data_IF_550284290825
#
_entry.id   IF_550284290825
#
_cell.length_a   1.000
_cell.length_b   1.000
_cell.length_c   1.000
_cell.angle_alpha   90.00
_cell.angle_beta   90.00
_cell.angle_gamma   90.00
#
_symmetry.space_group_name_H-M   'P 1'
#
loop_
_entity.id
_entity.type
_entity.pdbx_description
1 polymer ?
#
# COMPACT_ATOMS: atom_id res chain seq x y z
N UNK A 1 29.01 -9.51 6.04
CA UNK A 1 29.06 -8.26 5.81
C UNK A 1 28.47 -7.54 4.33
N UNK A 2 29.32 -7.31 3.17
CA UNK A 2 29.51 -7.05 1.94
C UNK A 2 28.38 -6.94 0.98
N UNK A 3 28.22 -8.39 1.28
CA UNK A 3 26.95 -9.04 0.25
C UNK A 3 25.47 -8.04 0.84
N UNK A 4 25.37 -7.96 2.42
CA UNK A 4 24.30 -7.80 2.93
C UNK A 4 23.78 -6.12 2.74
N UNK A 5 25.32 -5.11 3.00
CA UNK A 5 24.97 -3.62 2.68
C UNK A 5 24.86 -3.66 1.32
N UNK A 6 25.63 -4.66 0.36
CA UNK A 6 24.89 -4.01 -1.13
C UNK A 6 23.72 -4.46 -1.82
N UNK A 7 23.07 -5.95 -0.68
CA UNK A 7 21.78 -6.02 -1.47
C UNK A 7 21.08 -4.99 -0.67
N UNK A 8 21.23 -4.67 0.14
CA UNK A 8 19.85 -3.23 1.08
C UNK A 8 20.17 -2.13 0.05
N UNK A 9 21.40 -1.58 -0.16
CA UNK A 9 21.73 -0.67 -0.66
C UNK A 9 20.94 -0.51 -1.82
N UNK A 10 21.01 -1.44 -2.98
CA UNK A 10 20.47 -1.93 -4.50
C UNK A 10 18.90 -1.59 -4.08
N UNK A 11 18.07 -2.44 -2.99
CA UNK A 11 16.81 -2.58 -2.61
C UNK A 11 16.53 -1.55 -2.18
N UNK A 12 17.48 -0.55 -1.62
CA UNK A 12 16.71 0.75 -1.22
C UNK A 12 16.64 1.94 -2.59
N UNK A 13 17.53 1.30 -3.69
CA UNK A 13 17.62 1.91 -4.82
C UNK A 13 16.51 1.95 -5.50
N UNK A 14 16.42 0.51 -5.68
CA UNK A 14 14.97 0.41 -6.50
C UNK A 14 13.88 0.82 -5.74
N UNK A 15 13.91 0.58 -4.64
CA UNK A 15 12.32 1.28 -3.80
C UNK A 15 12.23 2.65 -3.99
N UNK A 16 13.00 3.76 -3.75
CA UNK A 16 12.90 5.25 -4.29
C UNK A 16 12.72 5.25 -5.61
N UNK A 17 13.96 4.34 -6.64
CA UNK A 17 13.21 4.85 -7.96
C UNK A 17 12.44 4.38 -8.21
N UNK A 18 11.54 3.35 -7.62
CA UNK A 18 9.78 2.57 -8.14
C UNK A 18 9.30 3.91 -7.28
N UNK A 19 9.40 4.62 -6.11
CA UNK A 19 8.71 5.81 -5.30
C UNK A 19 8.47 6.89 -6.35
N UNK A 20 9.79 7.69 -7.20
CA UNK A 20 9.60 8.71 -8.32
C UNK A 20 9.50 8.30 -9.21
N UNK A 21 9.09 6.67 -9.94
CA UNK A 21 8.59 6.86 -10.92
C UNK A 21 7.08 6.43 -10.65
N UNK A 22 6.41 6.52 -9.75
CA UNK A 22 5.44 6.76 -9.35
C UNK A 22 4.83 8.03 -9.16
N UNK A 23 5.67 8.74 -8.74
CA UNK A 23 5.63 10.14 -8.61
C UNK A 23 5.15 10.67 -10.11
N UNK A 24 5.66 10.40 -11.29
CA UNK A 24 5.68 10.64 -12.16
C UNK A 24 4.89 9.82 -13.33
N UNK A 25 4.89 8.44 -12.96
CA UNK A 25 3.70 8.08 -13.98
C UNK A 25 2.77 6.92 -12.84
N UNK A 26 1.81 7.64 -12.64
CA UNK A 26 0.84 6.27 -11.88
C UNK A 26 0.33 5.32 -12.29
N UNK A 27 1.16 3.46 -11.79
CA UNK A 27 0.92 2.53 -12.35
C UNK A 27 -0.52 2.21 -11.66
N UNK A 28 -1.66 1.84 -12.17
CA UNK A 28 -2.61 1.34 -11.57
C UNK A 28 -2.39 0.05 -11.79
N UNK A 29 -1.90 -0.58 -10.03
CA UNK A 29 -1.94 -1.47 -9.41
C UNK A 29 -1.13 -3.10 -10.49
N UNK A 30 0.17 -2.46 -11.53
CA UNK A 30 0.75 -2.95 -11.67
C UNK A 30 2.39 -3.66 -11.05
N UNK A 31 1.29 -4.99 -10.82
CA UNK A 31 2.72 -5.41 -10.01
C UNK A 31 3.82 -6.38 -10.83
N UNK A 32 2.80 -6.50 -12.53
CA UNK A 32 3.97 -6.73 -13.10
C UNK A 32 5.09 -5.51 -13.60
N UNK A 33 5.05 -3.99 -13.62
CA UNK A 33 5.59 -2.88 -13.51
C UNK A 33 6.36 -3.01 -12.46
N UNK A 34 6.41 -3.41 -10.96
CA UNK A 34 7.15 -3.58 -9.75
C UNK A 34 7.89 -4.69 -10.16
N UNK A 35 7.97 -5.66 -10.71
CA UNK A 35 8.62 -6.83 -10.68
C UNK A 35 9.74 -6.17 -12.11
N UNK A 36 8.93 -6.14 -13.33
CA UNK A 36 10.32 -5.64 -14.06
C UNK A 36 11.05 -4.38 -13.38
N UNK A 37 10.68 -3.15 -12.82
CA UNK A 37 11.57 -2.20 -12.34
C UNK A 37 12.74 -3.10 -11.11
N UNK A 38 11.90 -3.77 -10.75
CA UNK A 38 12.96 -4.34 -9.29
C UNK A 38 13.95 -5.81 -10.22
N UNK A 39 13.63 -6.39 -11.42
CA UNK A 39 14.47 -7.03 -12.03
C UNK A 39 15.30 -6.19 -13.18
N UNK A 40 14.91 -5.32 -13.51
CA UNK A 40 15.47 -4.54 -14.03
C UNK A 40 17.14 -3.82 -13.78
N UNK A 41 16.58 -3.24 -12.14
CA UNK A 41 17.88 -2.97 -11.57
C UNK A 41 18.55 -3.89 -11.12
N UNK A 42 18.58 -5.01 -11.08
CA UNK A 42 19.19 -6.17 -10.81
C UNK A 42 19.89 -6.83 -11.92
N UNK A 43 19.40 -7.01 -13.06
CA UNK A 43 20.10 -7.17 -14.19
C UNK A 43 20.79 -5.98 -14.63
N UNK A 44 20.72 -4.42 -14.99
CA UNK A 44 21.74 -3.17 -14.77
C UNK A 44 23.03 -3.53 -13.88
N UNK A 45 22.30 -3.58 -12.98
CA UNK A 45 23.47 -3.86 -11.68
C UNK A 45 24.70 -5.17 -12.38
N UNK A 46 24.08 -6.25 -11.90
CA UNK A 46 24.53 -7.42 -12.86
C UNK A 46 26.17 -7.15 -14.12
N UNK A 47 25.21 -6.66 -15.02
CA UNK A 47 26.25 -6.28 -16.65
C UNK A 47 26.84 -5.18 -16.53
N UNK A 48 26.26 -3.95 -15.68
CA UNK A 48 27.36 -3.53 -15.34
C UNK A 48 28.33 -3.75 -14.14
N UNK A 49 28.29 -4.17 -13.17
CA UNK A 49 29.57 -4.94 -12.49
C UNK A 49 30.80 -6.19 -13.77
N UNK A 50 29.90 -6.23 -14.53
CA UNK A 50 30.45 -7.45 -15.53
C UNK A 50 31.86 -6.98 -16.65
N UNK A 51 30.82 -5.58 -16.90
CA UNK A 51 31.68 -4.45 -17.74
C UNK A 51 32.83 -3.66 -17.39
N UNK A 52 32.71 -3.21 -15.65
CA UNK A 52 33.14 -2.81 -15.02
C UNK A 52 33.89 -3.31 -13.83
N UNK A 53 33.87 -4.53 -13.90
CA UNK A 53 34.57 -5.09 -12.41
C UNK A 53 34.57 -4.53 -11.19
N UNK A 54 33.24 -3.84 -11.21
CA UNK A 54 33.33 -2.89 -9.76
C UNK A 54 33.53 -3.77 -8.34
N UNK A 55 33.09 -4.64 -8.32
CA UNK A 55 33.21 -5.41 -7.41
C UNK A 55 33.38 -7.10 -7.65
N UNK A 56 34.70 -7.72 -7.30
CA UNK A 56 35.23 -9.19 -7.40
C UNK A 56 34.12 -9.77 -6.65
N UNK A 57 33.37 -10.96 -6.76
CA UNK A 57 32.56 -11.83 -6.24
C UNK A 57 32.70 -13.42 -6.36
N UNK A 58 33.13 -13.83 -5.70
CA UNK A 58 32.78 -15.43 -5.47
C UNK A 58 31.37 -15.92 -6.29
N UNK A 59 31.29 -16.93 -7.29
CA UNK A 59 30.07 -16.97 -7.29
C UNK A 59 28.56 -17.94 -6.69
N UNK A 60 29.41 -18.22 -5.18
CA UNK A 60 28.68 -18.32 -4.05
C UNK A 60 27.73 -17.03 -3.73
N UNK A 61 28.67 -16.11 -4.15
CA UNK A 61 28.43 -14.51 -3.11
C UNK A 61 27.30 -13.61 -4.02
N UNK A 62 27.56 -14.35 -5.40
CA UNK A 62 26.48 -14.02 -6.68
C UNK A 62 25.23 -14.84 -6.12
N UNK A 63 25.37 -16.19 -5.99
CA UNK A 63 23.90 -16.89 -5.55
C UNK A 63 23.21 -16.59 -4.30
N UNK A 64 24.45 -15.81 -3.63
CA UNK A 64 23.46 -15.46 -1.82
C UNK A 64 22.92 -13.34 -2.15
N UNK A 65 23.62 -13.34 -2.94
CA UNK A 65 22.75 -12.00 -3.66
C UNK A 65 21.52 -12.09 -4.07
N UNK A 66 21.78 -12.62 -5.39
CA UNK A 66 20.56 -12.70 -5.94
C UNK A 66 19.29 -13.48 -5.27
N UNK A 67 19.51 -14.23 -4.75
CA UNK A 67 18.48 -14.98 -3.54
C UNK A 67 17.79 -14.11 -2.61
N UNK A 68 18.88 -13.41 -2.10
CA UNK A 68 18.46 -12.18 -1.30
C UNK A 68 17.85 -11.20 -1.31
N UNK A 69 18.20 -10.83 -2.65
CA UNK A 69 17.36 -9.46 -3.34
C UNK A 69 16.52 -10.13 -3.68
N UNK A 70 15.79 -10.78 -4.08
CA UNK A 70 14.72 -11.66 -4.48
C UNK A 70 13.47 -11.88 -3.79
N UNK A 71 14.22 -12.64 -2.70
CA UNK A 71 13.72 -12.57 -1.18
C UNK A 71 12.87 -11.57 -0.68
N UNK A 72 13.51 -9.80 -0.64
CA UNK A 72 13.34 -9.23 -0.10
C UNK A 72 12.28 -8.63 -1.27
N UNK A 73 12.53 -8.41 -2.24
CA UNK A 73 11.64 -8.27 -3.17
C UNK A 73 10.27 -8.34 -3.27
N UNK A 74 10.32 -10.06 -3.23
CA UNK A 74 8.81 -10.52 -2.79
C UNK A 74 8.09 -9.96 -1.73
N UNK A 75 8.98 -10.21 -0.58
CA UNK A 75 8.68 -9.37 0.45
C UNK A 75 7.50 -7.86 0.55
N UNK A 76 8.41 -7.17 -0.42
CA UNK A 76 7.70 -5.84 -0.78
C UNK A 76 6.49 -5.95 -1.19
N UNK A 77 6.17 -6.76 -2.40
CA UNK A 77 5.40 -7.32 -3.30
C UNK A 77 3.77 -7.56 -3.02
N UNK A 78 4.39 -8.63 -1.79
CA UNK A 78 3.15 -8.99 -0.88
C UNK A 78 2.86 -7.95 -0.11
N UNK A 79 3.27 -7.20 0.51
CA UNK A 79 3.01 -5.91 1.46
C UNK A 79 2.16 -5.07 0.72
N UNK A 80 2.67 -4.65 -0.47
CA UNK A 80 2.11 -3.84 -1.64
C UNK A 80 0.73 -4.04 -2.01
N UNK A 81 0.34 -5.67 -2.70
CA UNK A 81 -0.56 -6.00 -2.70
C UNK A 81 -1.98 -5.75 -1.97
N UNK A 82 -1.34 -5.96 -0.09
CA UNK A 82 -1.89 -5.60 0.97
C UNK A 82 -2.50 -4.03 0.91
N UNK A 83 -1.96 -3.36 0.70
CA UNK A 83 -2.40 -1.88 0.77
C UNK A 83 -3.74 -2.05 -0.29
N UNK A 84 -5.25 -1.74 0.46
CA UNK A 84 -6.08 -1.58 0.02
C UNK A 84 -6.34 -0.70 -1.04
N UNK A 85 -6.17 -0.53 -2.28
CA UNK A 85 -7.53 0.46 -2.96
C UNK A 85 -8.49 0.25 -2.59
N UNK A 86 -9.24 1.17 -1.88
CA UNK A 86 -10.52 1.16 -1.87
C UNK A 86 -11.03 0.68 -0.38
N UNK A 87 -10.16 0.70 0.60
CA UNK A 87 -10.25 -0.56 2.08
C UNK A 87 -12.19 0.11 2.33
N UNK A 88 -13.28 -0.33 2.33
CA UNK A 88 -14.58 -0.56 2.73
C UNK A 88 -14.48 0.39 3.71
N UNK A 89 -13.84 0.11 4.84
CA UNK A 89 -13.78 0.63 6.12
C UNK A 89 -13.46 2.22 5.76
N UNK A 90 -11.93 2.55 4.63
CA UNK A 90 -12.12 4.25 4.54
C UNK A 90 -13.52 4.53 3.87
N UNK A 91 -14.34 3.85 2.90
CA UNK A 91 -15.10 4.63 2.55
C UNK A 91 -16.52 4.60 3.32
N UNK A 92 -16.06 3.78 3.97
CA UNK A 92 -17.60 3.74 5.38
C UNK A 92 -17.44 5.15 6.06
N UNK A 93 -16.05 5.49 6.97
CA UNK A 93 -16.02 6.23 7.64
C UNK A 93 -15.51 7.52 6.74
N UNK A 94 -15.23 7.76 5.31
CA UNK A 94 -15.44 9.35 4.64
C UNK A 94 -17.18 9.42 4.84
N UNK A 95 -18.15 8.33 4.44
CA UNK A 95 -19.55 8.49 4.19
C UNK A 95 -19.96 9.03 5.39
N UNK A 96 -19.40 8.46 6.45
CA UNK A 96 -19.60 9.04 8.08
C UNK A 96 -19.20 10.02 8.38
N UNK A 97 -18.45 10.38 8.23
CA UNK A 97 -17.63 11.87 8.55
C UNK A 97 -18.50 13.23 7.38
N UNK A 98 -18.72 12.46 6.19
CA UNK A 98 -19.57 13.70 5.29
C UNK A 98 -20.81 13.72 5.78
N UNK A 99 -21.82 12.70 6.42
CA UNK A 99 -22.90 13.20 6.88
C UNK A 99 -22.66 14.22 8.45
N UNK A 100 -21.90 14.01 9.00
CA UNK A 100 -21.73 14.86 10.06
C UNK A 100 -23.03 14.62 10.81
N UNK A 101 -23.73 15.67 11.35
CA UNK A 101 -24.48 15.49 12.47
C UNK A 101 -25.98 14.87 11.93
N UNK A 102 -26.34 14.14 10.48
CA UNK A 102 -27.08 13.67 10.13
C UNK A 102 -26.91 12.41 10.13
N UNK A 103 -25.91 11.84 10.75
CA UNK A 103 -25.58 10.09 10.73
C UNK A 103 -25.81 9.79 9.23
N UNK A 104 -25.30 8.21 9.15
CA UNK A 104 -25.66 7.36 7.99
C UNK A 104 -26.49 6.34 8.11
N UNK A 105 -27.23 5.59 7.67
CA UNK A 105 -28.51 4.99 7.66
C UNK A 105 -27.86 3.64 7.28
N UNK A 106 -28.49 2.55 7.05
CA UNK A 106 -27.97 0.70 7.19
C UNK A 106 -28.22 1.14 5.55
N UNK A 107 -29.53 1.30 4.97
CA UNK A 107 -29.95 1.97 3.48
C UNK A 107 -29.23 2.50 2.65
N UNK A 108 -27.93 3.42 3.39
CA UNK A 108 -27.28 4.21 2.21
C UNK A 108 -26.24 3.77 2.16
N UNK A 109 -25.65 2.88 3.16
CA UNK A 109 -24.78 2.16 2.72
C UNK A 109 -24.54 0.89 1.62
N UNK A 110 -25.94 0.41 1.61
CA UNK A 110 -26.37 -0.45 0.42
C UNK A 110 -26.51 -0.39 -0.60
N UNK A 111 -26.28 1.62 -1.32
CA UNK A 111 -26.15 2.02 -2.46
C UNK A 111 -24.65 2.33 -2.90
N UNK A 112 -23.43 2.51 -1.93
CA UNK A 112 -22.32 2.73 -1.77
C UNK A 112 -21.50 1.68 -2.22
N UNK A 113 -21.63 0.69 -1.81
CA UNK A 113 -20.98 -0.90 -2.14
C UNK A 113 -21.83 -1.67 -2.25
N UNK A 114 -21.49 -2.36 -3.94
CA UNK A 114 -22.69 -3.09 -4.74
C UNK A 114 -22.12 -4.93 -3.69
N UNK A 115 -21.82 -5.29 -2.73
CA UNK A 115 -21.70 -6.45 -2.13
C UNK A 115 -22.26 -6.35 -0.77
N UNK A 116 -23.42 -6.05 -0.33
CA UNK A 116 -24.45 -5.96 1.07
C UNK A 116 -23.65 -6.93 2.39
N UNK A 117 -22.76 -8.35 1.82
CA UNK A 117 -22.45 -9.41 2.92
C UNK A 117 -21.27 -8.73 3.34
N UNK A 118 -20.55 -7.86 2.58
CA UNK A 118 -18.95 -7.53 3.21
C UNK A 118 -19.15 -6.02 4.09
N UNK A 119 -20.16 -4.94 3.97
CA UNK A 119 -20.57 -4.04 4.78
C UNK A 119 -20.61 -4.76 5.94
N UNK A 120 -21.71 -5.57 6.46
CA UNK A 120 -22.47 -5.79 7.47
C UNK A 120 -21.62 -6.07 8.44
N UNK A 121 -20.74 -7.34 8.06
CA UNK A 121 -19.26 -7.85 8.82
C UNK A 121 -18.43 -6.41 9.00
N UNK A 122 -18.25 -5.22 7.94
CA UNK A 122 -17.29 -4.42 8.06
C UNK A 122 -17.54 -3.38 9.48
N UNK A 123 -19.01 -3.06 9.44
CA UNK A 123 -19.93 -2.13 10.24
C UNK A 123 -19.80 -2.42 11.66
N UNK A 124 -19.98 -4.16 11.65
CA UNK A 124 -19.64 -4.64 12.87
C UNK A 124 -18.13 -4.77 13.59
N UNK A 125 -17.46 -4.66 12.67
CA UNK A 125 -15.85 -4.84 12.95
C UNK A 125 -15.86 -3.20 13.12
N UNK A 126 -16.30 -2.40 13.06
CA UNK A 126 -16.11 -0.66 13.20
C UNK A 126 -16.50 -0.51 14.06
N UNK A 127 -17.80 -0.57 14.78
CA UNK A 127 -18.02 -0.99 15.88
C UNK A 127 -17.62 -1.13 17.35
N UNK A 128 -17.00 -2.47 17.17
CA UNK A 128 -16.13 -3.18 18.20
C UNK A 128 -15.08 -2.57 18.21
N UNK A 129 -14.52 -2.07 17.35
CA UNK A 129 -12.91 -1.25 17.03
C UNK A 129 -13.25 0.30 17.70
N UNK A 130 -14.65 0.46 18.22
CA UNK A 130 -15.21 2.29 18.49
C UNK A 130 -14.59 3.33 17.41
N UNK A 131 -14.72 2.57 16.17
CA UNK A 131 -14.29 3.77 15.42
C UNK A 131 -15.93 4.64 14.34
N UNK A 132 -16.69 3.60 14.99
CA UNK A 132 -18.30 4.23 14.70
C UNK A 132 -19.17 3.92 15.81
N UNK A 133 -20.28 4.93 15.94
CA UNK A 133 -21.44 4.51 17.05
C UNK A 133 -22.72 4.14 16.44
N UNK A 134 -23.60 3.74 17.09
CA UNK A 134 -24.86 3.72 16.44
C UNK A 134 -25.85 4.76 17.59
N UNK A 135 -26.09 5.49 16.85
CA UNK A 135 -27.61 6.23 17.47
C UNK A 135 -28.87 6.26 16.93
N UNK A 136 -29.85 5.61 17.76
CA UNK A 136 -31.19 5.82 16.56
C UNK A 136 -30.93 5.69 15.27
N UNK A 137 -30.43 4.26 15.05
CA UNK A 137 -30.58 3.25 14.04
C UNK A 137 -29.80 4.26 12.72
N UNK A 138 -28.91 4.99 13.17
CA UNK A 138 -27.72 5.46 12.70
C UNK A 138 -26.14 5.77 13.08
N UNK A 139 -25.46 5.52 12.21
CA UNK A 139 -24.02 5.80 12.21
C UNK A 139 -23.45 6.86 12.41
N UNK A 140 -22.45 7.22 13.44
CA UNK A 140 -22.13 8.09 13.75
C UNK A 140 -20.48 8.05 14.01
N UNK A 141 -19.28 8.64 13.32
CA UNK A 141 -18.34 8.61 13.55
C UNK A 141 -17.64 9.12 14.58
N UNK A 142 -16.56 8.31 15.55
CA UNK A 142 -16.37 8.89 16.71
C UNK A 142 -14.63 9.25 16.58
N UNK A 143 -14.51 9.74 17.90
CA UNK A 143 -12.87 10.49 17.89
C UNK A 143 -11.67 9.12 17.23
N UNK A 144 -11.81 7.58 18.34
CA UNK A 144 -11.35 6.92 17.46
C UNK A 144 -10.77 7.08 15.97
N UNK A 145 -12.13 6.90 15.23
CA UNK A 145 -12.21 6.77 13.56
C UNK A 145 -11.49 7.89 13.27
N UNK A 146 -11.60 9.25 13.59
CA UNK A 146 -11.08 10.41 13.12
C UNK A 146 -9.92 9.73 13.27
N UNK A 147 -9.29 10.24 14.15
CA UNK A 147 -7.71 9.69 14.15
C UNK A 147 -7.16 8.60 13.26
N UNK A 148 -7.60 7.85 12.99
CA UNK A 148 -7.54 6.56 11.80
C UNK A 148 -7.56 7.14 10.56
N UNK A 149 -8.73 7.88 10.26
CA UNK A 149 -8.92 8.34 8.93
C UNK A 149 -7.80 9.54 9.23
N UNK A 150 -7.55 9.88 9.54
CA UNK A 150 -6.63 11.23 9.58
C UNK A 150 -5.15 10.64 9.20
N UNK A 151 -4.47 9.65 9.41
CA UNK A 151 -3.08 8.74 9.53
C UNK A 151 -3.42 8.34 7.94
N UNK A 152 -5.07 7.94 7.65
CA UNK A 152 -4.80 7.07 6.33
C UNK A 152 -4.72 8.21 5.68
N UNK A 153 -5.71 9.78 5.32
CA UNK A 153 -5.11 10.57 4.82
C UNK A 153 -3.70 10.90 4.53
N UNK A 154 -3.13 10.71 5.67
CA UNK A 154 -1.81 11.88 5.83
C UNK A 154 -0.87 10.74 4.67
N UNK A 155 -0.81 9.49 4.64
CA UNK A 155 -0.52 8.68 3.89
C UNK A 155 -0.88 8.76 2.81
N UNK A 156 -2.12 8.75 2.71
CA UNK A 156 -2.84 9.20 1.06
C UNK A 156 -2.37 10.07 0.62
N UNK A 157 -2.00 11.47 0.97
CA UNK A 157 -1.69 12.65 0.87
C UNK A 157 -0.11 12.28 0.10
N UNK A 158 0.87 12.14 1.29
CA UNK A 158 1.96 10.93 0.89
C UNK A 158 2.33 10.39 -0.22
N UNK A 159 1.52 9.54 -0.61
CA UNK A 159 1.29 8.60 -1.75
C UNK A 159 0.62 9.09 -2.90
N UNK A 160 0.77 10.52 -2.84
CA UNK A 160 -0.09 11.84 -4.11
C UNK A 160 -0.93 10.84 -4.48
N UNK A 161 -2.73 10.07 -3.80
CA UNK A 161 -3.38 9.28 -4.73
C UNK A 161 -4.65 10.30 -4.36
N UNK A 162 -4.02 11.08 -5.45
CA UNK A 162 -5.68 12.78 -5.22
C UNK A 162 -6.10 12.07 -6.21
N UNK A 163 -7.50 12.30 -5.73
CA UNK A 163 -8.89 11.75 -7.18
C UNK A 163 -8.84 10.16 -7.73
N UNK A 164 -9.78 9.44 -6.60
CA UNK A 164 -10.96 8.87 -7.21
C UNK A 164 -12.38 9.07 -5.98
N UNK A 165 -13.42 9.63 -6.58
CA UNK A 165 -14.58 9.36 -5.29
C UNK A 165 -15.39 10.30 -4.73
N UNK A 166 -15.30 11.54 -5.06
CA UNK A 166 -16.25 11.82 -4.44
C UNK A 166 -17.74 11.36 -4.81
#
# INVERSE_FOLDING_TARGET
MLIFLLTVSLFLFSFFLNAVVWRIRRPIQDTRAIFFLFTGVLVGFVVLNLCLALINLTIWNWFHFVLFYLGITFAYMTTYNVIPQGSPTFTILMTVKKSKQAGVSTKDFEGLVTNEMFISSRIRELLFENQIEERGNRYYITEPGLKFLRIFLFIRKILKKETIGG
#
